data_IF_414323448486
#
_entry.id   IF_414323448486
#
_cell.length_a   1.000
_cell.length_b   1.000
_cell.length_c   1.000
_cell.angle_alpha   90.00
_cell.angle_beta   90.00
_cell.angle_gamma   90.00
#
_symmetry.space_group_name_H-M   'P 1'
#
loop_
_entity.id
_entity.type
_entity.pdbx_description
1 polymer ?
#
# COMPACT_ATOMS: atom_id res chain seq x y z
N UNK A 1 -4.29 -16.30 -18.47
CA UNK A 1 -4.86 -16.51 -16.64
C UNK A 1 -3.93 -17.25 -15.83
N UNK A 2 -3.50 -16.07 -15.37
CA UNK A 2 -2.33 -16.73 -14.26
C UNK A 2 -3.12 -17.43 -13.35
N UNK A 3 -3.03 -18.80 -13.12
CA UNK A 3 -3.33 -19.53 -12.18
C UNK A 3 -3.15 -19.44 -10.54
N UNK A 4 -4.20 -19.75 -10.11
CA UNK A 4 -4.21 -18.65 -8.12
C UNK A 4 -3.09 -19.24 -7.84
N UNK A 5 -2.18 -18.46 -7.06
CA UNK A 5 -0.52 -19.14 -6.41
C UNK A 5 -1.05 -19.17 -5.09
N UNK A 6 -1.56 -20.44 -4.10
CA UNK A 6 -1.01 -20.39 -3.04
C UNK A 6 0.12 -19.86 -2.26
N UNK A 7 -0.41 -18.97 -1.28
CA UNK A 7 0.83 -18.84 -0.53
C UNK A 7 0.41 -18.88 1.10
N UNK A 8 -0.01 -19.90 1.43
CA UNK A 8 0.00 -20.14 2.47
C UNK A 8 0.93 -21.24 3.24
N UNK A 9 1.06 -21.49 4.30
CA UNK A 9 2.13 -21.66 4.20
C UNK A 9 3.50 -21.10 4.45
N UNK A 10 3.79 -20.10 3.40
CA UNK A 10 5.23 -19.71 3.28
C UNK A 10 5.52 -18.76 4.33
N UNK A 11 7.12 -18.63 4.44
CA UNK A 11 7.68 -17.87 5.80
C UNK A 11 7.81 -16.74 4.87
N UNK A 12 7.70 -15.49 5.56
CA UNK A 12 8.22 -14.08 4.88
C UNK A 12 9.59 -14.25 3.74
N UNK A 13 10.08 -14.85 4.10
CA UNK A 13 11.64 -14.44 3.77
C UNK A 13 11.32 -15.42 2.22
N UNK A 14 10.43 -16.47 1.78
CA UNK A 14 9.53 -17.15 0.84
C UNK A 14 9.20 -16.12 -0.11
N UNK A 15 8.16 -15.25 0.89
CA UNK A 15 7.28 -14.42 0.04
C UNK A 15 8.04 -13.08 -0.68
N UNK A 16 9.12 -12.92 0.01
CA UNK A 16 10.07 -11.16 -0.35
C UNK A 16 10.82 -12.29 -1.37
N UNK A 17 11.35 -13.34 -1.63
CA UNK A 17 11.51 -13.65 -2.97
C UNK A 17 10.88 -13.99 -4.04
N UNK A 18 9.64 -13.95 -3.93
CA UNK A 18 8.66 -14.49 -4.86
C UNK A 18 7.92 -13.32 -5.38
N UNK A 19 8.34 -12.05 -4.56
CA UNK A 19 8.22 -10.30 -5.05
C UNK A 19 6.86 -9.74 -4.10
N UNK A 20 6.85 -10.94 -3.44
CA UNK A 20 5.90 -10.20 -2.34
C UNK A 20 6.01 -9.45 -1.61
N UNK A 21 6.30 -7.99 -1.10
CA UNK A 21 6.97 -6.89 -0.63
C UNK A 21 6.43 -6.31 0.61
N UNK A 22 6.06 -6.46 1.86
CA UNK A 22 5.38 -5.66 3.00
C UNK A 22 6.12 -3.88 3.20
N UNK A 23 5.00 -3.53 3.36
CA UNK A 23 5.49 -1.77 3.92
C UNK A 23 4.31 -2.10 5.07
N UNK A 24 5.34 -1.97 6.86
CA UNK A 24 4.30 -2.00 7.76
C UNK A 24 3.86 -0.64 8.28
N UNK A 25 3.00 -0.89 8.98
CA UNK A 25 2.63 0.60 9.74
C UNK A 25 4.02 1.00 10.37
N UNK A 26 3.94 2.67 10.76
CA UNK A 26 5.22 3.33 11.69
C UNK A 26 5.94 2.96 10.23
N UNK A 27 6.26 3.23 8.96
CA UNK A 27 7.46 3.43 8.21
C UNK A 27 8.63 2.41 8.04
N UNK A 28 8.96 1.93 9.14
CA UNK A 28 10.17 1.19 9.70
C UNK A 28 11.83 0.90 9.04
N UNK A 29 11.51 2.58 8.64
CA UNK A 29 12.99 2.93 8.71
C UNK A 29 14.07 2.70 9.41
N UNK A 30 15.27 2.24 8.26
CA UNK A 30 16.56 2.07 9.87
C UNK A 30 17.20 3.34 10.15
N UNK A 31 16.59 3.90 11.07
CA UNK A 31 17.02 5.50 11.59
C UNK A 31 18.17 5.82 11.19
N UNK A 32 19.52 4.78 11.96
CA UNK A 32 20.64 5.13 12.01
C UNK A 32 21.12 5.23 10.30
N UNK A 33 20.56 4.24 9.48
CA UNK A 33 21.06 4.85 8.02
C UNK A 33 20.58 6.06 7.23
N UNK A 34 21.21 6.19 5.83
CA UNK A 34 20.84 7.42 5.04
C UNK A 34 19.82 6.81 4.22
N UNK A 35 19.02 7.98 3.78
CA UNK A 35 18.12 7.24 2.81
C UNK A 35 18.95 6.97 1.54
N UNK A 36 19.87 6.90 1.10
CA UNK A 36 20.45 5.74 0.44
C UNK A 36 20.27 4.31 0.45
N UNK A 37 20.95 4.19 2.21
CA UNK A 37 21.47 3.08 2.44
C UNK A 37 20.23 2.24 2.54
N UNK A 38 19.27 2.98 3.28
CA UNK A 38 17.77 2.34 3.28
C UNK A 38 17.47 1.48 2.08
N UNK A 39 17.47 3.21 1.26
CA UNK A 39 16.87 2.00 -0.37
C UNK A 39 17.53 0.81 -0.50
N UNK A 40 18.78 0.60 -0.71
CA UNK A 40 19.87 -0.09 -0.92
C UNK A 40 19.30 -1.60 -0.18
N UNK A 41 19.14 -1.56 0.85
CA UNK A 41 18.57 -2.53 2.09
C UNK A 41 17.50 -3.50 1.11
N UNK A 42 16.46 -2.62 0.49
CA UNK A 42 15.66 -3.44 -0.65
C UNK A 42 15.63 -4.35 -1.12
N UNK A 43 17.00 -4.19 -1.85
CA UNK A 43 17.74 -5.01 -2.78
C UNK A 43 18.75 -6.63 -2.33
N UNK A 44 18.42 -6.59 -0.92
CA UNK A 44 19.23 -7.59 -0.34
C UNK A 44 19.40 -8.72 -1.17
N UNK A 45 18.11 -9.02 -1.32
CA UNK A 45 17.75 -11.03 -2.05
C UNK A 45 18.05 -10.81 -3.27
N UNK A 46 19.02 -9.61 -4.35
CA UNK A 46 19.03 -9.81 -6.04
C UNK A 46 20.22 -10.01 -5.68
N UNK A 47 20.44 -10.81 -7.22
CA UNK A 47 21.42 -11.13 -7.62
C UNK A 47 21.44 -10.47 -9.13
N UNK A 48 20.92 -9.36 -9.71
CA UNK A 48 21.13 -9.28 -10.61
C UNK A 48 21.96 -8.19 -10.74
N UNK A 49 23.30 -8.06 -9.95
CA UNK A 49 24.41 -7.40 -10.35
C UNK A 49 23.82 -5.48 -10.06
N UNK A 50 24.94 -4.98 -9.65
CA UNK A 50 25.41 -3.53 -9.05
C UNK A 50 25.13 -2.48 -9.80
N UNK A 51 25.43 -2.76 -11.28
CA UNK A 51 24.79 -1.69 -12.31
C UNK A 51 23.00 -1.94 -11.82
N UNK A 52 22.43 -2.94 -11.94
CA UNK A 52 21.00 -3.41 -12.17
C UNK A 52 19.89 -2.92 -10.77
N UNK A 53 20.85 -2.49 -9.65
CA UNK A 53 20.12 -1.60 -8.73
C UNK A 53 20.78 -0.80 -8.61
N UNK A 54 21.63 -0.10 -9.09
CA UNK A 54 21.57 1.17 -9.40
C UNK A 54 20.77 2.16 -10.39
N UNK A 55 20.31 1.18 -11.33
CA UNK A 55 19.52 2.08 -12.39
C UNK A 55 18.14 1.72 -11.53
N UNK A 56 17.87 1.10 -11.08
CA UNK A 56 16.67 1.21 -9.85
C UNK A 56 16.68 2.16 -8.85
N UNK A 57 18.00 1.86 -8.09
CA UNK A 57 17.69 3.70 -7.78
C UNK A 57 17.41 5.11 -8.21
N UNK A 58 17.93 4.80 -9.13
CA UNK A 58 18.11 6.32 -10.41
C UNK A 58 16.00 6.04 -10.62
N UNK A 59 15.69 4.94 -10.61
CA UNK A 59 14.09 4.94 -11.28
C UNK A 59 13.42 5.41 -9.81
N UNK A 60 13.78 4.67 -8.72
CA UNK A 60 13.24 5.51 -7.56
C UNK A 60 13.09 6.72 -6.98
N UNK A 61 14.35 7.33 -7.49
CA UNK A 61 14.38 8.75 -7.13
C UNK A 61 14.11 9.54 -8.51
N UNK A 62 13.56 8.78 -9.63
CA UNK A 62 12.88 9.57 -10.60
C UNK A 62 11.06 9.50 -9.78
N UNK A 63 10.52 8.85 -9.37
CA UNK A 63 9.47 8.67 -8.45
C UNK A 63 9.15 9.65 -7.29
N UNK A 64 10.58 9.30 -6.42
CA UNK A 64 10.65 10.37 -5.57
C UNK A 64 11.83 10.86 -5.86
N UNK A 65 11.57 12.32 -5.91
CA UNK A 65 12.97 13.46 -6.53
C UNK A 65 13.24 14.22 -4.70
N UNK A 66 12.45 14.12 -3.62
CA UNK A 66 13.05 14.43 -2.61
C UNK A 66 13.39 13.50 -2.44
N UNK A 67 13.96 12.16 -2.32
CA UNK A 67 14.43 11.50 -1.53
C UNK A 67 15.90 11.51 -2.33
N UNK A 68 16.00 11.82 -3.58
CA UNK A 68 17.80 11.93 -3.78
C UNK A 68 18.21 13.50 -3.73
N UNK A 69 17.44 14.69 -3.05
CA UNK A 69 18.05 15.61 -2.67
C UNK A 69 18.43 15.39 -1.44
N UNK A 70 17.59 14.03 -0.50
CA UNK A 70 17.97 14.04 1.07
C UNK A 70 18.63 12.39 0.96
N UNK A 71 19.19 11.77 -0.13
CA UNK A 71 19.91 10.65 0.20
C UNK A 71 20.98 10.02 1.06
N UNK A 72 21.79 11.51 1.76
CA UNK A 72 23.01 11.50 2.52
C UNK A 72 22.62 11.97 3.56
N UNK A 73 21.36 12.31 3.95
CA UNK A 73 20.65 12.43 5.14
C UNK A 73 20.33 10.96 6.20
N UNK A 74 20.58 11.19 7.39
CA UNK A 74 20.60 10.02 8.19
C UNK A 74 18.25 10.09 8.36
N UNK A 75 18.11 9.10 7.94
CA UNK A 75 16.67 8.49 7.71
C UNK A 75 15.87 9.24 9.21
N UNK A 76 16.09 9.03 10.00
CA UNK A 76 15.84 9.14 11.31
C UNK A 76 15.43 10.98 11.99
N UNK A 77 16.32 11.39 10.65
CA UNK A 77 15.89 13.05 10.92
C UNK A 77 14.88 13.27 9.67
N UNK A 78 14.39 12.62 8.94
CA UNK A 78 13.53 13.40 7.73
C UNK A 78 12.34 13.42 8.45
N UNK A 79 11.80 14.16 7.66
CA UNK A 79 10.30 13.98 7.73
C UNK A 79 9.08 12.81 7.75
N UNK A 80 8.41 12.86 8.40
CA UNK A 80 7.45 11.64 8.32
C UNK A 80 7.03 11.17 6.63
N UNK A 81 6.77 12.16 5.60
CA UNK A 81 6.47 11.97 4.43
C UNK A 81 7.61 11.30 3.46
N UNK A 82 8.41 12.12 3.91
CA UNK A 82 9.70 11.43 3.62
C UNK A 82 10.45 10.10 4.03
N UNK A 83 10.46 9.87 5.19
CA UNK A 83 10.20 8.64 5.84
C UNK A 83 9.49 7.41 5.22
N UNK A 84 8.35 7.62 5.07
CA UNK A 84 7.38 6.96 3.73
C UNK A 84 7.55 6.52 3.12
N UNK A 85 7.68 7.69 1.96
CA UNK A 85 8.56 7.23 0.78
C UNK A 85 9.59 6.43 0.48
N UNK A 86 10.57 6.69 1.57
CA UNK A 86 11.67 5.80 1.86
C UNK A 86 11.59 3.84 2.25
N UNK A 87 10.41 4.39 2.54
CA UNK A 87 9.77 2.55 2.91
C UNK A 87 9.58 2.19 1.61
N UNK A 88 8.31 3.21 1.20
CA UNK A 88 7.56 2.51 -0.35
C UNK A 88 8.94 2.04 -1.50
N UNK A 89 9.65 2.84 -1.53
CA UNK A 89 10.89 3.03 -2.42
C UNK A 89 12.04 2.06 -2.18
N UNK A 90 12.35 1.55 -0.68
CA UNK A 90 12.93 -0.03 -0.59
C UNK A 90 12.06 -0.99 -1.32
N UNK A 91 10.42 -1.00 -0.86
CA UNK A 91 9.97 -1.77 -1.32
C UNK A 91 10.45 -2.25 -2.72
N UNK A 92 10.36 -0.88 -3.33
CA UNK A 92 10.23 -0.77 -4.79
C UNK A 92 11.79 -1.50 -5.48
N UNK A 93 12.91 -1.38 -5.03
CA UNK A 93 14.21 -1.96 -4.73
C UNK A 93 14.23 -3.62 -4.50
N UNK A 94 13.21 -4.19 -4.23
CA UNK A 94 12.97 -5.54 -4.48
C UNK A 94 12.63 -5.84 -5.97
N UNK A 95 12.22 -4.93 -6.38
CA UNK A 95 11.90 -5.24 -8.01
C UNK A 95 10.47 -6.34 -7.36
N UNK A 96 9.10 -5.73 -6.66
CA UNK A 96 8.08 -6.24 -6.22
C UNK A 96 6.93 -6.84 -7.26
N UNK A 97 6.38 -8.02 -7.18
CA UNK A 97 5.01 -7.63 -7.88
C UNK A 97 4.19 -7.52 -7.32
N UNK A 98 4.08 -7.15 -6.22
CA UNK A 98 2.91 -6.74 -5.25
C UNK A 98 3.48 -6.45 -4.52
N UNK A 99 2.73 -5.16 -3.59
CA UNK A 99 3.77 -4.37 -2.32
C UNK A 99 2.20 -4.62 -1.43
N UNK A 100 2.34 -5.16 -0.27
CA UNK A 100 1.17 -4.86 0.63
C UNK A 100 1.89 -3.59 1.73
N UNK A 101 0.69 -2.83 1.63
CA UNK A 101 0.60 -1.31 2.61
C UNK A 101 -0.17 -1.17 3.48
N UNK A 102 0.07 -1.27 4.70
CA UNK A 102 -0.59 -1.44 6.12
C UNK A 102 -0.33 0.33 6.82
N UNK A 103 -1.62 1.35 6.41
CA UNK A 103 -1.66 2.53 6.90
C UNK A 103 -0.90 3.37 6.60
N UNK A 104 -0.43 3.34 5.32
CA UNK A 104 0.64 4.37 4.95
C UNK A 104 -0.15 5.78 4.65
N UNK A 105 -1.37 6.22 5.08
CA UNK A 105 -1.75 7.38 5.06
C UNK A 105 -1.16 8.20 6.51
N UNK A 106 -0.88 7.21 7.91
CA UNK A 106 -1.00 7.45 8.89
C UNK A 106 -0.11 8.07 9.42
N UNK A 107 -0.39 9.55 10.18
CA UNK A 107 -0.09 10.45 10.96
C UNK A 107 1.15 11.53 9.28
N UNK A 108 0.63 11.29 8.09
CA UNK A 108 0.73 12.45 7.24
C UNK A 108 -0.37 13.23 6.67
N UNK A 109 0.60 14.79 5.92
CA UNK A 109 -0.40 15.45 5.85
C UNK A 109 -1.22 14.84 4.39
N UNK A 110 -2.01 15.31 4.40
CA UNK A 110 -3.50 14.62 2.96
C UNK A 110 -2.36 15.16 1.94
N UNK A 111 -2.09 16.30 1.54
CA UNK A 111 -0.79 16.24 0.48
C UNK A 111 -0.24 15.31 0.22
N UNK A 112 0.47 14.87 0.90
CA UNK A 112 1.49 13.86 0.74
C UNK A 112 0.89 12.78 0.33
N UNK A 113 0.11 12.43 1.46
CA UNK A 113 -0.78 11.06 1.31
C UNK A 113 -1.48 11.11 -0.49
N UNK A 114 -2.18 12.31 -0.74
CA UNK A 114 -2.21 12.35 -2.31
C UNK A 114 -1.10 12.27 -3.25
N UNK A 115 0.38 12.84 -3.43
CA UNK A 115 1.38 12.63 -3.76
C UNK A 115 1.57 10.76 -3.71
N UNK A 116 1.72 10.31 -2.56
CA UNK A 116 2.11 9.10 -2.68
C UNK A 116 1.45 8.16 -3.42
N UNK A 117 0.10 8.55 -3.04
CA UNK A 117 -1.34 7.38 -4.11
C UNK A 117 -0.85 7.46 -5.13
N UNK A 118 -1.04 8.77 -5.90
CA UNK A 118 -0.44 8.80 -7.91
C UNK A 118 0.92 8.26 -7.62
N UNK A 119 1.64 8.26 -7.41
CA UNK A 119 3.07 7.31 -7.48
C UNK A 119 2.80 5.93 -7.19
N UNK A 120 1.75 5.55 -6.30
CA UNK A 120 1.39 3.81 -6.09
C UNK A 120 0.35 4.17 -8.15
N UNK A 121 -0.55 4.68 -8.46
CA UNK A 121 -0.98 4.40 -9.64
C UNK A 121 -0.25 4.64 -10.70
N UNK A 122 1.02 5.28 -10.59
CA UNK A 122 2.12 5.30 -11.79
C UNK A 122 2.28 3.94 -11.76
N UNK A 123 3.32 3.40 -10.64
CA UNK A 123 3.94 2.48 -10.31
C UNK A 123 2.78 1.18 -10.78
N UNK A 124 1.47 1.06 -10.48
CA UNK A 124 0.94 -0.09 -11.23
C UNK A 124 0.62 0.05 -12.74
N UNK A 125 0.43 0.96 -13.01
CA UNK A 125 0.16 1.43 -14.91
C UNK A 125 1.47 1.51 -15.33
N UNK A 126 2.79 1.81 -14.94
CA UNK A 126 4.01 1.54 -15.76
C UNK A 126 4.51 0.22 -15.69
N UNK A 127 5.04 0.06 -14.25
CA UNK A 127 5.88 -0.78 -13.50
C UNK A 127 4.59 -2.45 -13.57
N UNK A 128 3.87 -2.14 -13.81
CA UNK A 128 2.97 -3.46 -13.20
C UNK A 128 3.01 -3.96 -11.61
N UNK A 129 3.52 -3.22 -10.83
CA UNK A 129 3.33 -3.79 -9.69
C UNK A 129 1.79 -3.95 -9.05
N UNK A 130 1.73 -4.90 -8.37
CA UNK A 130 0.39 -4.69 -7.74
C UNK A 130 0.37 -4.01 -6.45
N UNK A 131 -0.74 -3.53 -5.86
CA UNK A 131 -0.87 -2.68 -4.36
C UNK A 131 -1.38 -3.49 -3.66
N UNK A 132 -1.64 -3.98 -2.54
CA UNK A 132 -2.83 -4.06 -1.62
C UNK A 132 -2.73 -3.30 -0.86
N UNK A 133 -3.72 -2.70 0.03
CA UNK A 133 -3.63 -1.23 0.54
C UNK A 133 -4.99 -1.92 1.77
N UNK A 134 -4.31 -1.65 2.96
CA UNK A 134 -4.86 -1.92 4.54
C UNK A 134 -4.94 -0.14 5.02
N UNK A 135 -6.39 0.43 4.64
CA UNK A 135 -6.92 2.10 5.01
C UNK A 135 -7.52 1.87 6.23
N UNK A 136 -7.94 2.86 6.98
CA UNK A 136 -8.98 3.44 7.61
C UNK A 136 -9.63 4.49 7.24
N UNK A 137 -9.18 5.10 6.16
CA UNK A 137 -9.69 6.35 5.39
C UNK A 137 -10.18 5.54 4.10
N UNK A 138 -11.39 5.20 4.28
CA UNK A 138 -12.27 4.56 2.70
C UNK A 138 -12.31 5.64 1.77
N UNK A 139 -12.56 6.80 2.29
CA UNK A 139 -12.74 7.55 1.08
C UNK A 139 -11.56 7.48 0.05
N UNK A 140 -10.47 8.00 0.95
CA UNK A 140 -9.23 7.99 0.00
C UNK A 140 -8.64 6.73 -0.57
N UNK A 141 -8.86 5.29 0.13
CA UNK A 141 -8.73 4.37 -0.61
C UNK A 141 -9.51 3.85 -1.64
N UNK A 142 -10.29 3.85 -1.81
CA UNK A 142 -10.91 3.75 -3.01
C UNK A 142 -11.13 4.94 -4.05
N UNK A 143 -10.69 5.73 -3.62
CA UNK A 143 -10.30 6.89 -5.07
C UNK A 143 -8.98 6.79 -5.84
N UNK A 144 -8.29 5.54 -5.38
CA UNK A 144 -7.06 5.57 -5.52
C UNK A 144 -7.12 4.07 -6.10
N UNK A 145 -7.96 3.18 -5.81
CA UNK A 145 -7.87 1.49 -5.76
C UNK A 145 -9.08 1.38 -6.88
N UNK A 146 -8.80 -0.22 -7.84
CA UNK A 146 -9.58 -0.37 -8.89
C UNK A 146 -10.86 -0.88 -7.86
N UNK A 147 -10.59 -2.02 -6.74
CA UNK A 147 -11.21 -3.01 -6.14
C UNK A 147 -11.02 -2.66 -4.78
N UNK A 148 -12.46 -2.56 -4.00
CA UNK A 148 -12.35 -2.65 -2.49
C UNK A 148 -12.98 -3.92 -1.64
N UNK A 149 -12.29 -4.19 -0.43
CA UNK A 149 -13.07 -4.97 0.58
C UNK A 149 -13.29 -4.46 1.69
N UNK A 150 -14.28 -4.52 2.22
CA UNK A 150 -14.71 -3.49 3.49
C UNK A 150 -14.83 -4.57 4.38
N UNK A 151 -14.26 -4.49 5.68
CA UNK A 151 -14.12 -5.23 6.77
C UNK A 151 -14.56 -4.85 7.71
N UNK A 152 -15.80 -5.59 8.68
CA UNK A 152 -16.09 -4.78 9.83
C UNK A 152 -16.25 -5.93 10.71
N UNK A 153 -15.32 -6.35 11.75
CA UNK A 153 -14.77 -7.17 12.80
C UNK A 153 -14.47 -8.16 12.03
N UNK A 154 -13.32 -8.18 11.32
CA UNK A 154 -12.45 -8.61 10.81
C UNK A 154 -13.09 -9.66 9.77
N UNK A 155 -14.54 -9.36 9.37
CA UNK A 155 -15.36 -9.91 7.97
C UNK A 155 -14.91 -8.98 6.94
N UNK A 156 -14.98 -9.66 5.60
CA UNK A 156 -15.62 -8.79 4.65
C UNK A 156 -17.02 -8.77 4.45
N UNK A 157 -17.86 -7.40 5.06
CA UNK A 157 -19.03 -7.16 4.52
C UNK A 157 -19.40 -6.71 3.45
N UNK A 158 -18.75 -6.22 2.74
CA UNK A 158 -18.93 -5.52 1.37
C UNK A 158 -17.60 -5.88 0.27
N UNK A 159 -17.84 -6.26 -0.96
CA UNK A 159 -16.68 -6.24 -1.92
C UNK A 159 -17.21 -5.27 -2.99
N UNK A 160 -16.15 -4.69 -3.76
CA UNK A 160 -16.69 -4.77 -5.35
C UNK A 160 -15.59 -3.34 -6.14
N UNK A 161 -16.31 -3.04 -7.20
CA UNK A 161 -15.32 -1.66 -7.86
C UNK A 161 -15.54 -1.17 -7.45
N UNK A 162 -13.98 -0.04 -7.12
CA UNK A 162 -13.78 1.06 -5.97
C UNK A 162 -15.21 2.27 -6.72
N UNK A 163 -15.31 2.34 -7.76
CA UNK A 163 -16.49 3.42 -8.47
C UNK A 163 -17.95 2.82 -7.62
N UNK A 164 -18.44 1.32 -7.58
CA UNK A 164 -19.39 1.18 -7.41
C UNK A 164 -19.38 1.09 -5.86
N UNK A 165 -18.61 0.98 -5.23
CA UNK A 165 -18.50 1.26 -3.50
C UNK A 165 -18.61 2.57 -3.15
N UNK A 166 -17.77 3.54 -3.70
CA UNK A 166 -18.07 5.25 -3.81
C UNK A 166 -19.44 5.43 -3.99
N UNK A 167 -20.21 4.81 -5.00
CA UNK A 167 -21.67 5.37 -4.82
C UNK A 167 -22.28 4.79 -4.26
N UNK A 168 -22.23 3.52 -3.54
CA UNK A 168 -23.33 2.97 -3.01
C UNK A 168 -23.62 3.78 -1.40
N UNK A 169 -24.88 4.18 -1.34
CA UNK A 169 -25.36 4.82 -0.51
C UNK A 169 -25.53 4.52 1.09
N UNK A 170 -25.23 3.17 1.08
CA UNK A 170 -24.58 2.72 2.78
C UNK A 170 -23.09 2.69 2.84
N UNK A 171 -22.24 2.91 2.20
CA UNK A 171 -20.76 3.02 1.97
C UNK A 171 -21.03 4.40 2.73
N UNK A 172 -21.16 5.21 1.77
CA UNK A 172 -21.61 6.67 1.76
C UNK A 172 -21.73 7.00 3.51
N UNK A 173 -23.02 6.20 4.00
CA UNK A 173 -23.73 6.51 5.31
C UNK A 173 -22.73 6.25 6.42
N UNK A 174 -22.33 5.30 6.46
CA UNK A 174 -21.04 4.33 6.88
C UNK A 174 -19.73 4.49 7.48
N UNK A 175 -19.44 4.49 6.11
CA UNK A 175 -17.84 4.91 5.95
C UNK A 175 -17.03 6.01 5.70
N UNK A 176 -18.32 6.81 5.09
CA UNK A 176 -17.31 8.39 4.33
C UNK A 176 -18.06 9.69 4.96
N UNK A 177 -19.16 9.21 5.90
CA UNK A 177 -19.21 10.67 6.99
C UNK A 177 -20.09 11.30 6.68
N UNK A 178 -21.09 11.14 5.11
CA UNK A 178 -21.68 11.72 4.32
C UNK A 178 -23.14 12.19 4.92
N UNK A 179 -23.36 11.63 6.38
CA UNK A 179 -24.86 11.56 6.67
C UNK A 179 -24.80 11.92 8.26
N UNK A 180 -24.95 13.16 8.88
CA UNK A 180 -25.26 13.75 10.45
C UNK A 180 -26.20 12.66 11.00
N UNK A 181 -25.76 11.65 11.46
CA UNK A 181 -26.12 10.86 12.49
C UNK A 181 -25.50 9.84 13.19
N UNK A 182 -25.26 9.50 14.26
CA UNK A 182 -24.86 8.62 15.03
C UNK A 182 -24.68 7.45 14.68
N UNK A 183 -22.69 6.83 14.23
CA UNK A 183 -22.44 5.49 13.48
C UNK A 183 -23.57 4.42 14.03
N UNK A 184 -24.07 4.21 12.67
CA UNK A 184 -24.58 2.66 12.92
C UNK A 184 -23.50 1.77 12.40
N UNK A 185 -24.02 0.45 12.64
CA UNK A 185 -23.42 -0.84 12.14
C UNK A 185 -24.03 -1.46 11.17
N UNK A 186 -23.31 -2.11 10.33
CA UNK A 186 -23.61 -3.15 9.16
C UNK A 186 -24.71 -4.22 10.20
N UNK A 187 -24.39 -4.50 11.42
CA UNK A 187 -24.75 -5.78 12.03
C UNK A 187 -26.56 -5.81 12.28
N UNK A 188 -27.17 -3.91 12.49
CA UNK A 188 -28.07 -4.22 12.41
C UNK A 188 -28.80 -3.54 11.04
N UNK A 189 -28.92 -4.05 10.11
CA UNK A 189 -29.39 -3.08 9.08
C UNK A 189 -29.83 -4.57 8.18
N UNK A 190 -31.39 -4.65 8.63
CA UNK A 190 -31.95 -6.23 8.11
C UNK A 190 -31.42 -6.62 6.76
N UNK A 191 -31.08 -6.02 5.77
CA UNK A 191 -31.38 -5.98 4.43
C UNK A 191 -30.16 -6.57 3.55
N UNK A 192 -28.85 -6.92 4.18
CA UNK A 192 -27.44 -7.47 3.56
C UNK A 192 -27.96 -9.28 3.04
N UNK A 193 -27.90 -9.28 1.40
CA UNK A 193 -28.45 -10.40 1.48
C UNK A 193 -26.85 -11.03 1.50
N UNK A 194 -26.17 -11.66 2.35
CA UNK A 194 -25.14 -12.06 2.18
C UNK A 194 -24.39 -13.39 1.32
N UNK A 195 -23.70 -12.60 0.21
CA UNK A 195 -23.12 -13.47 -1.07
C UNK A 195 -22.78 -15.15 0.24
N UNK A 196 -23.23 -15.72 0.11
CA UNK A 196 -22.65 -17.29 -0.21
C UNK A 196 -22.01 -17.52 -1.42
N UNK A 197 -20.46 -17.00 -1.06
CA UNK A 197 -19.59 -17.67 -2.38
C UNK A 197 -18.21 -17.89 -1.35
N UNK A 198 -18.16 -18.94 -1.19
CA UNK A 198 -16.57 -19.21 -0.49
C UNK A 198 -16.49 -20.56 0.12
N UNK A 199 -17.45 -21.33 -0.59
CA UNK A 199 -16.82 -22.92 -0.13
C UNK A 199 -17.48 -23.71 -1.27
N UNK A 200 -16.52 -24.07 -2.07
CA UNK A 200 -17.08 -24.90 -2.66
C UNK A 200 -15.76 -25.56 -3.69
#
# INVERSE_FOLDING_TARGET
CALPISIQGLSANQLVKRGVIQVMEGRRCFEHLTVEENLLTGAFTRTDGASSIRADLELVYGYFPRLKDRRNSTSGYTSGGEQQMTAVGRALMARPKMILLDEPSMGLAPTLVEEICEIMQQLNQKEQVTFLLAEQNTNMALRYCHYGYILENGRVVMDGDAKTLLDNQDVKEFYLGVSGGERKSFRNVKHYRRRKRWLS
#
